data_IF_350290313340
#
_entry.id   IF_350290313340
#
_cell.length_a   1.000
_cell.length_b   1.000
_cell.length_c   1.000
_cell.angle_alpha   90.00
_cell.angle_beta   90.00
_cell.angle_gamma   90.00
#
_symmetry.space_group_name_H-M   'P 1'
#
loop_
_entity.id
_entity.type
_entity.pdbx_description
1 polymer ?
#
# COMPACT_ATOMS: atom_id res chain seq x y z
N UNK A 1 -13.51 -7.49 -18.31
CA UNK A 1 -13.86 -5.88 -18.11
C UNK A 1 -15.25 -5.83 -18.74
N UNK A 2 -15.71 -6.91 -19.08
CA UNK A 2 -17.10 -7.12 -19.93
C UNK A 2 -18.69 -7.41 -18.43
N UNK A 3 -17.88 -7.90 -17.86
CA UNK A 3 -18.82 -8.14 -16.59
C UNK A 3 -19.37 -7.34 -15.02
N UNK A 4 -19.03 -6.12 -15.02
CA UNK A 4 -18.49 -5.34 -14.14
C UNK A 4 -19.53 -3.99 -14.53
N UNK A 5 -19.67 -3.86 -15.79
CA UNK A 5 -20.51 -3.03 -16.97
C UNK A 5 -21.37 -4.21 -16.92
N UNK A 6 -22.72 -4.07 -16.85
CA UNK A 6 -23.93 -4.71 -16.93
C UNK A 6 -23.79 -5.52 -18.26
N UNK A 7 -24.47 -6.30 -18.96
CA UNK A 7 -24.17 -6.67 -19.84
C UNK A 7 -24.73 -6.20 -21.16
N UNK A 8 -25.76 -5.09 -20.51
CA UNK A 8 -26.16 -4.12 -21.71
C UNK A 8 -24.76 -3.01 -21.83
N UNK A 9 -24.48 -2.76 -23.11
CA UNK A 9 -23.57 -1.37 -23.99
C UNK A 9 -24.48 -0.28 -23.00
N UNK A 10 -23.38 0.75 -22.19
CA UNK A 10 -23.34 1.80 -21.83
C UNK A 10 -24.38 2.42 -22.33
N UNK A 11 -25.33 3.36 -22.46
CA UNK A 11 -25.88 4.08 -22.72
C UNK A 11 -25.39 5.25 -23.15
N UNK A 12 -25.89 6.42 -24.25
CA UNK A 12 -25.30 7.63 -24.58
C UNK A 12 -25.10 8.33 -23.60
N UNK A 13 -25.85 8.88 -22.85
CA UNK A 13 -25.87 9.67 -21.33
C UNK A 13 -24.45 8.31 -20.94
N UNK A 14 -24.49 7.49 -19.92
CA UNK A 14 -23.29 6.98 -18.94
C UNK A 14 -21.91 7.00 -20.11
N UNK A 15 -22.01 6.49 -21.19
CA UNK A 15 -20.67 7.08 -21.77
C UNK A 15 -20.37 8.45 -21.68
N UNK A 16 -21.32 9.12 -21.97
CA UNK A 16 -21.08 10.44 -21.95
C UNK A 16 -20.31 11.35 -20.76
N UNK A 17 -21.03 10.06 -19.51
CA UNK A 17 -20.55 11.06 -17.67
C UNK A 17 -19.25 10.30 -17.79
N UNK A 18 -19.21 8.71 -18.21
CA UNK A 18 -18.32 8.05 -17.36
C UNK A 18 -16.59 8.84 -18.30
N UNK A 19 -16.92 9.56 -19.82
CA UNK A 19 -15.41 9.88 -20.65
C UNK A 19 -15.68 11.95 -19.82
N UNK A 20 -16.24 11.67 -18.95
CA UNK A 20 -16.57 13.25 -17.87
C UNK A 20 -15.88 13.13 -17.13
N UNK A 21 -16.01 12.34 -16.25
CA UNK A 21 -15.11 11.46 -14.97
C UNK A 21 -13.69 11.18 -15.87
N UNK A 22 -13.53 10.56 -16.38
CA UNK A 22 -12.60 10.27 -16.46
C UNK A 22 -11.49 11.41 -17.19
N UNK A 23 -11.90 11.94 -18.01
CA UNK A 23 -11.15 13.55 -18.45
C UNK A 23 -11.06 14.25 -16.83
N UNK A 24 -11.95 14.87 -15.94
CA UNK A 24 -11.86 14.95 -14.83
C UNK A 24 -10.57 14.69 -14.06
N UNK A 25 -10.93 13.22 -13.93
CA UNK A 25 -9.94 12.47 -12.51
C UNK A 25 -8.55 12.16 -13.66
N UNK A 26 -8.12 12.64 -14.97
CA UNK A 26 -7.14 11.99 -15.20
C UNK A 26 -6.02 13.18 -15.32
N UNK A 27 -5.09 12.96 -14.48
CA UNK A 27 -4.01 13.51 -14.32
C UNK A 27 -2.99 13.44 -15.18
N UNK A 28 -2.36 14.30 -16.17
CA UNK A 28 -1.05 13.37 -16.90
C UNK A 28 0.49 13.76 -16.14
N UNK A 29 0.31 13.74 -14.88
CA UNK A 29 1.36 13.77 -13.76
C UNK A 29 1.57 12.52 -13.52
N UNK A 30 0.55 11.49 -13.66
CA UNK A 30 0.34 10.55 -13.14
C UNK A 30 0.61 9.40 -13.92
N UNK A 31 1.74 8.36 -13.96
CA UNK A 31 1.61 7.54 -14.84
C UNK A 31 1.55 5.90 -14.26
N UNK A 32 1.09 5.30 -14.60
CA UNK A 32 0.74 4.03 -14.25
C UNK A 32 1.34 2.79 -14.98
N UNK A 33 2.28 1.79 -13.97
CA UNK A 33 2.56 0.69 -14.97
C UNK A 33 1.73 -0.55 -14.34
N UNK A 34 0.91 -0.96 -14.94
CA UNK A 34 0.03 -2.05 -14.22
C UNK A 34 0.82 -3.64 -14.50
N UNK A 35 2.08 -3.73 -15.38
CA UNK A 35 2.01 -5.33 -15.57
C UNK A 35 3.19 -5.50 -14.82
N UNK A 36 3.06 -6.60 -13.88
CA UNK A 36 4.00 -7.08 -12.81
C UNK A 36 5.32 -7.31 -13.39
N UNK A 37 6.31 -6.75 -13.15
CA UNK A 37 7.90 -7.20 -13.83
C UNK A 37 8.17 -7.55 -12.73
N UNK A 38 9.62 -8.00 -13.40
CA UNK A 38 10.59 -8.94 -12.25
C UNK A 38 11.54 -7.87 -12.02
N UNK A 39 12.51 -7.60 -10.70
CA UNK A 39 12.81 -7.02 -10.03
C UNK A 39 13.80 -5.87 -11.15
N UNK A 40 14.93 -6.37 -11.70
CA UNK A 40 15.61 -6.40 -12.83
C UNK A 40 14.96 -5.24 -13.63
N UNK A 41 14.25 -5.84 -14.11
CA UNK A 41 13.42 -5.45 -15.24
C UNK A 41 12.74 -3.47 -14.51
N UNK A 42 12.42 -3.81 -13.63
CA UNK A 42 11.66 -2.48 -13.10
C UNK A 42 12.50 -2.18 -12.45
N UNK A 43 14.01 -1.94 -11.98
CA UNK A 43 14.71 -1.47 -11.36
C UNK A 43 15.27 -0.57 -12.95
N UNK A 44 15.53 -0.87 -14.03
CA UNK A 44 15.94 -0.52 -15.66
C UNK A 44 14.86 0.60 -15.81
N UNK A 45 13.54 0.40 -16.04
CA UNK A 45 13.00 1.25 -16.44
C UNK A 45 12.47 2.14 -15.64
N UNK A 46 12.56 1.92 -13.55
CA UNK A 46 12.35 3.27 -12.95
C UNK A 46 13.82 4.12 -13.42
N UNK A 47 14.52 3.35 -12.99
CA UNK A 47 15.87 4.48 -13.29
C UNK A 47 15.85 5.05 -14.97
N UNK A 48 15.54 4.62 -15.25
CA UNK A 48 15.54 5.40 -17.24
C UNK A 48 14.69 6.17 -17.20
N UNK A 49 13.06 5.89 -16.22
CA UNK A 49 11.88 7.17 -16.17
C UNK A 49 12.59 8.42 -14.85
N UNK A 50 13.58 7.93 -14.06
CA UNK A 50 13.99 9.13 -13.14
C UNK A 50 14.72 10.14 -13.51
N UNK A 51 15.59 9.76 -14.91
CA UNK A 51 16.31 10.34 -15.52
C UNK A 51 15.93 10.96 -16.64
N UNK A 52 15.24 10.67 -17.48
CA UNK A 52 14.33 11.25 -18.44
C UNK A 52 13.77 12.52 -17.69
N UNK A 53 12.80 12.54 -16.08
CA UNK A 53 12.05 13.34 -15.47
C UNK A 53 12.96 14.30 -14.44
N UNK A 54 14.09 14.05 -14.85
CA UNK A 54 15.19 14.84 -13.71
C UNK A 54 15.13 16.31 -13.35
N UNK A 55 14.84 16.89 -14.57
CA UNK A 55 14.38 18.42 -14.62
C UNK A 55 13.04 18.85 -13.40
N UNK A 56 11.85 17.17 -13.43
CA UNK A 56 11.03 17.57 -12.36
C UNK A 56 11.45 18.17 -10.82
N UNK A 57 10.70 18.76 -10.13
CA UNK A 57 11.18 19.28 -9.09
C UNK A 57 11.34 18.18 -7.99
N UNK A 58 10.05 17.23 -7.93
CA UNK A 58 9.86 16.20 -6.94
C UNK A 58 9.53 14.51 -8.10
N UNK A 59 10.22 13.41 -7.77
CA UNK A 59 9.46 12.34 -8.63
C UNK A 59 9.07 12.01 -7.05
N UNK A 60 7.56 11.01 -7.27
CA UNK A 60 6.61 10.06 -6.48
C UNK A 60 6.46 8.91 -7.07
N UNK A 61 7.07 8.06 -6.44
CA UNK A 61 7.24 6.51 -7.01
C UNK A 61 6.69 5.68 -5.78
N UNK A 62 5.09 5.93 -6.27
CA UNK A 62 4.57 4.51 -5.83
C UNK A 62 4.28 3.09 -5.83
N UNK A 63 4.55 2.04 -5.34
CA UNK A 63 3.99 0.49 -5.68
C UNK A 63 3.13 -0.31 -4.90
N UNK A 64 2.40 -0.51 -5.78
CA UNK A 64 1.07 -1.39 -4.82
C UNK A 64 1.22 -2.32 -4.90
N UNK A 65 1.45 -3.05 -3.52
CA UNK A 65 1.61 -4.70 -2.89
C UNK A 65 2.93 -4.56 -3.46
N UNK A 66 4.30 -4.80 -2.53
CA UNK A 66 5.84 -5.16 -3.38
C UNK A 66 5.44 -6.84 -3.44
N UNK A 67 4.85 -7.74 -2.49
CA UNK A 67 4.59 -9.24 -3.01
C UNK A 67 3.69 -9.25 -4.34
N UNK A 68 3.54 -8.40 -5.11
CA UNK A 68 2.96 -8.70 -6.30
C UNK A 68 4.39 -8.67 -7.26
N UNK A 69 5.83 -8.08 -7.18
CA UNK A 69 6.55 -8.55 -7.79
C UNK A 69 6.86 -9.85 -8.18
N UNK A 70 7.48 -10.25 -9.86
CA UNK A 70 7.60 -11.37 -10.69
C UNK A 70 8.47 -12.08 -10.01
N UNK A 71 8.33 -13.63 -9.30
CA UNK A 71 9.33 -14.02 -8.38
C UNK A 71 10.70 -14.49 -9.37
N UNK A 72 11.96 -14.21 -8.75
CA UNK A 72 12.78 -14.66 -9.68
C UNK A 72 13.40 -16.36 -9.18
N UNK A 73 14.20 -17.08 -10.26
CA UNK A 73 14.60 -18.28 -9.90
C UNK A 73 14.89 -18.96 -8.43
N UNK A 74 15.18 -17.66 -7.91
CA UNK A 74 15.87 -17.75 -6.90
C UNK A 74 14.58 -17.91 -5.23
N UNK A 75 13.60 -17.29 -5.94
CA UNK A 75 12.21 -17.51 -5.39
C UNK A 75 11.64 -16.18 -4.90
N UNK A 76 10.43 -16.20 -4.55
CA UNK A 76 9.83 -14.76 -3.92
C UNK A 76 10.11 -13.60 -2.89
N UNK A 77 11.21 -14.10 -1.74
CA UNK A 77 12.32 -13.69 -0.99
C UNK A 77 13.05 -13.04 -1.48
N UNK A 78 13.48 -13.60 -2.64
CA UNK A 78 15.05 -13.09 -3.42
C UNK A 78 14.27 -11.80 -4.09
N UNK A 79 13.48 -12.02 -5.10
CA UNK A 79 12.39 -11.04 -5.59
C UNK A 79 12.03 -9.68 -5.14
N UNK A 80 11.59 -9.89 -3.70
CA UNK A 80 11.29 -8.78 -3.30
C UNK A 80 12.30 -8.18 -2.25
N UNK A 81 13.96 -9.12 -1.93
CA UNK A 81 14.69 -8.18 -1.02
C UNK A 81 15.58 -7.77 -2.70
N UNK A 82 16.03 -8.54 -3.98
CA UNK A 82 16.62 -7.37 -5.01
C UNK A 82 15.52 -5.79 -5.39
N UNK A 83 14.42 -6.15 -4.91
CA UNK A 83 13.38 -5.22 -5.64
C UNK A 83 13.69 -3.96 -4.11
N UNK A 84 14.25 -4.39 -3.00
CA UNK A 84 13.68 -3.34 -1.67
C UNK A 84 15.56 -3.20 -2.54
N UNK A 85 16.41 -3.47 -2.64
CA UNK A 85 17.63 -2.88 -2.81
C UNK A 85 18.02 -2.15 -3.80
N UNK A 86 17.55 -2.60 -5.14
CA UNK A 86 17.52 -1.50 -5.99
C UNK A 86 16.87 -0.26 -5.72
N UNK A 87 15.39 -0.27 -4.74
CA UNK A 87 15.01 1.05 -4.32
C UNK A 87 15.60 1.73 -3.35
N UNK A 88 16.24 0.91 -3.05
CA UNK A 88 17.43 1.68 -1.58
C UNK A 88 18.38 2.62 -2.72
N UNK A 89 19.37 1.71 -3.83
CA UNK A 89 19.73 2.07 -4.68
C UNK A 89 19.79 3.79 -4.96
N UNK A 90 18.49 3.63 -6.00
CA UNK A 90 17.79 4.75 -6.53
C UNK A 90 17.60 6.10 -5.29
N UNK A 91 17.09 6.09 -4.51
CA UNK A 91 17.00 6.40 -3.25
C UNK A 91 17.82 7.75 -2.87
N UNK A 92 19.46 6.93 -2.96
CA UNK A 92 20.52 7.71 -2.29
C UNK A 92 20.93 8.07 -3.22
N UNK A 93 20.73 7.29 -5.10
CA UNK A 93 22.02 8.17 -5.91
C UNK A 93 20.99 9.62 -6.41
N UNK A 94 19.56 9.76 -6.26
CA UNK A 94 18.52 10.75 -7.01
C UNK A 94 17.78 11.42 -5.89
N UNK A 95 17.99 12.64 -5.54
CA UNK A 95 17.96 13.31 -4.14
C UNK A 95 16.12 13.53 -4.46
N UNK A 96 15.70 13.85 -5.39
CA UNK A 96 14.32 14.20 -5.77
C UNK A 96 13.29 13.19 -5.98
N UNK A 97 14.18 12.21 -5.18
CA UNK A 97 13.22 10.74 -5.48
C UNK A 97 12.43 10.67 -4.09
N UNK A 98 11.13 9.94 -4.20
CA UNK A 98 11.18 9.60 -2.78
C UNK A 98 9.86 8.02 -3.80
N UNK A 99 9.98 6.69 -2.54
CA UNK A 99 8.80 5.73 -3.23
C UNK A 99 8.21 5.90 -1.35
N UNK A 100 7.28 5.13 -1.91
CA UNK A 100 5.81 5.20 -0.98
C UNK A 100 5.46 3.22 -1.57
N UNK A 101 5.39 2.70 -0.65
CA UNK A 101 6.06 0.95 -0.84
C UNK A 101 4.59 0.48 -0.33
N UNK A 102 3.41 0.02 -0.76
CA UNK A 102 2.27 -0.55 -0.05
C UNK A 102 2.99 -2.09 0.55
N UNK A 103 2.70 -2.45 1.47
CA UNK A 103 2.78 -4.24 2.07
C UNK A 103 1.78 -4.36 2.60
N UNK A 104 1.24 -5.93 2.42
CA UNK A 104 0.60 -6.40 3.76
C UNK A 104 1.03 -6.51 5.01
N UNK A 105 0.10 -6.64 5.86
CA UNK A 105 0.62 -7.54 7.51
C UNK A 105 0.82 -9.06 6.91
N UNK A 106 1.41 -9.37 7.83
CA UNK A 106 0.96 -11.37 8.40
C UNK A 106 -0.18 -11.43 9.18
N UNK A 107 -0.90 -12.57 8.32
CA UNK A 107 -2.53 -12.87 8.80
C UNK A 107 -2.23 -13.37 10.46
N UNK A 108 -1.18 -13.42 11.29
CA UNK A 108 -1.33 -13.57 12.37
C UNK A 108 -1.51 -12.44 13.80
N UNK A 109 -1.29 -11.28 12.60
CA UNK A 109 -2.03 -10.22 13.14
C UNK A 109 -3.52 -10.78 13.76
N UNK A 110 -4.70 -10.95 12.76
CA UNK A 110 -6.02 -11.13 12.81
C UNK A 110 -6.33 -11.75 13.87
N UNK A 111 -5.72 -12.78 14.68
CA UNK A 111 -5.81 -14.08 15.72
C UNK A 111 -5.54 -13.48 17.30
N UNK A 112 -5.23 -11.89 17.59
CA UNK A 112 -4.82 -11.18 18.19
C UNK A 112 -6.39 -11.02 19.04
N UNK A 113 -6.61 -11.37 19.77
CA UNK A 113 -7.59 -11.16 20.66
C UNK A 113 -7.91 -10.39 22.08
N UNK A 114 -6.18 -9.68 22.16
CA UNK A 114 -6.27 -9.41 23.19
C UNK A 114 -5.51 -7.79 23.40
N UNK A 115 -5.71 -6.58 23.57
CA UNK A 115 -6.12 -5.24 23.75
C UNK A 115 -4.24 -5.41 24.23
N UNK A 116 -3.87 -6.10 25.00
CA UNK A 116 -2.08 -5.98 25.23
C UNK A 116 -1.43 -6.32 24.28
N UNK A 117 -1.89 -6.96 23.14
CA UNK A 117 -1.07 -7.15 21.61
C UNK A 117 -1.58 -7.01 20.46
N UNK A 118 -2.85 -5.97 20.72
CA UNK A 118 -3.18 -5.77 19.56
C UNK A 118 -2.97 -5.00 18.26
N UNK A 119 -1.38 -3.90 19.14
CA UNK A 119 -0.53 -3.11 18.30
C UNK A 119 0.15 -3.89 16.98
N UNK A 120 0.29 -3.29 15.92
CA UNK A 120 0.97 -3.87 15.16
C UNK A 120 2.55 -3.37 15.57
N UNK A 121 3.29 -4.41 15.31
CA UNK A 121 4.70 -4.80 15.65
C UNK A 121 5.93 -4.82 13.94
N UNK A 122 6.80 -5.01 14.64
CA UNK A 122 7.80 -5.45 13.18
C UNK A 122 7.41 -6.77 12.31
N UNK A 123 7.53 -7.64 13.48
CA UNK A 123 6.91 -8.86 12.50
C UNK A 123 5.55 -9.25 12.09
N UNK A 124 4.86 -8.35 12.25
CA UNK A 124 4.19 -8.18 11.14
C UNK A 124 3.87 -7.82 10.01
N UNK A 125 5.12 -7.48 9.29
CA UNK A 125 4.95 -7.10 8.10
C UNK A 125 5.20 -7.94 7.72
N UNK A 126 4.96 -8.68 6.12
CA UNK A 126 4.63 -9.40 5.26
C UNK A 126 6.21 -9.79 4.73
N UNK A 127 6.73 -11.26 5.01
CA UNK A 127 8.04 -11.39 4.79
C UNK A 127 9.04 -10.56 4.37
N UNK A 128 9.50 -9.34 4.92
CA UNK A 128 10.23 -8.18 4.85
C UNK A 128 11.12 -7.39 6.21
N UNK A 129 11.53 -8.38 6.72
CA UNK A 129 12.51 -7.97 7.59
C UNK A 129 13.53 -6.87 6.92
N UNK A 130 13.93 -7.23 5.87
CA UNK A 130 14.43 -6.41 4.86
C UNK A 130 14.01 -4.54 4.64
N UNK A 131 12.43 -4.74 4.33
CA UNK A 131 12.13 -3.76 4.32
C UNK A 131 12.00 -3.20 5.45
N UNK A 132 11.84 -3.45 6.69
CA UNK A 132 12.28 -2.75 7.82
C UNK A 132 13.07 -2.27 7.94
N UNK A 133 14.68 -2.79 7.57
CA UNK A 133 15.97 -2.55 7.52
C UNK A 133 16.50 -1.12 6.68
N UNK A 134 15.31 -0.97 5.60
CA UNK A 134 15.92 -0.27 4.62
C UNK A 134 15.31 0.90 4.60
N UNK A 135 14.26 0.88 5.04
CA UNK A 135 12.95 1.75 5.16
C UNK A 135 13.08 3.15 6.21
N UNK A 136 12.88 4.23 5.72
CA UNK A 136 12.48 5.15 6.56
C UNK A 136 11.74 5.69 7.63
N UNK A 137 10.69 5.40 7.00
CA UNK A 137 9.36 5.35 7.90
C UNK A 137 8.77 4.35 7.49
N UNK A 138 8.23 3.61 8.60
CA UNK A 138 7.48 2.70 8.28
C UNK A 138 5.75 3.04 9.16
N UNK A 139 4.64 2.94 8.36
CA UNK A 139 3.48 3.54 8.78
C UNK A 139 2.50 2.39 8.68
N UNK A 140 1.79 1.85 10.12
CA UNK A 140 1.03 0.53 9.59
C UNK A 140 -0.60 1.35 10.19
N UNK A 141 -1.71 1.60 9.16
CA UNK A 141 -3.03 1.87 9.47
C UNK A 141 -3.36 0.65 9.72
N UNK A 142 -4.04 0.45 11.06
CA UNK A 142 -4.57 -0.42 11.67
C UNK A 142 -6.10 -0.04 12.28
N UNK A 143 -7.06 -1.06 11.84
CA UNK A 143 -8.40 -0.99 12.29
C UNK A 143 -8.94 -2.14 13.39
N UNK A 144 -8.26 -1.98 14.97
CA UNK A 144 -8.67 -3.09 15.41
C UNK A 144 -10.22 -3.56 15.15
N UNK A 145 -11.14 -2.89 15.32
CA UNK A 145 -12.66 -3.11 15.59
C UNK A 145 -12.99 -3.90 14.36
N UNK A 146 -12.69 -4.10 13.29
CA UNK A 146 -12.47 -5.06 11.90
C UNK A 146 -11.77 -6.66 12.52
N UNK A 147 -11.51 -6.53 13.35
CA UNK A 147 -10.35 -7.76 14.12
C UNK A 147 -11.04 -8.14 15.11
N UNK A 148 -12.92 -7.89 15.45
CA UNK A 148 -13.82 -7.88 16.47
C UNK A 148 -12.79 -7.08 18.20
N UNK A 149 -12.03 -6.18 18.29
CA UNK A 149 -11.32 -6.01 19.24
C UNK A 149 -12.45 -5.25 19.34
N UNK A 150 -12.70 -4.62 20.83
CA UNK A 150 -13.54 -3.43 21.72
C UNK A 150 -12.39 -2.42 21.90
N UNK A 151 -10.95 -2.84 22.56
CA UNK A 151 -10.13 -2.12 23.27
C UNK A 151 -8.95 -2.60 22.14
N UNK A 152 -7.55 -1.41 22.54
CA UNK A 152 -6.98 -1.76 21.25
C UNK A 152 -5.55 -0.90 22.39
N UNK A 153 -4.44 -1.50 22.67
CA UNK A 153 -3.26 -1.20 23.49
C UNK A 153 -3.80 -0.94 24.80
N UNK A 154 -2.53 -1.11 25.73
CA UNK A 154 -2.83 -1.09 27.19
C UNK A 154 -1.76 -0.12 27.12
N UNK A 155 -2.29 1.25 27.40
CA UNK A 155 -0.77 2.42 28.08
C UNK A 155 -1.58 2.80 29.06
N UNK A 156 -0.06 3.86 30.07
CA UNK A 156 -0.23 4.28 31.20
C UNK A 156 -1.28 5.21 31.22
N UNK A 157 -2.25 5.78 31.52
CA UNK A 157 -2.78 6.55 31.91
C UNK A 157 -2.59 8.43 31.72
N UNK A 158 -1.67 8.72 31.67
CA UNK A 158 -0.93 9.91 31.48
C UNK A 158 -0.18 9.68 30.61
N UNK A 159 -0.03 8.70 29.70
CA UNK A 159 0.88 8.60 27.99
C UNK A 159 -0.24 9.26 26.94
N UNK A 160 -0.03 9.21 25.58
CA UNK A 160 -0.66 9.91 24.74
C UNK A 160 -1.84 11.18 25.33
N UNK A 161 -1.86 12.06 25.98
CA UNK A 161 -2.54 12.91 26.80
C UNK A 161 -3.37 13.80 26.08
N UNK A 162 -2.99 13.71 24.49
CA UNK A 162 -3.58 14.23 23.62
C UNK A 162 -5.13 13.47 22.65
N UNK A 163 -4.73 12.09 23.04
CA UNK A 163 -5.39 11.14 22.63
C UNK A 163 -6.12 10.87 23.97
N UNK A 164 -6.62 11.54 24.78
CA UNK A 164 -7.68 11.22 26.19
C UNK A 164 -8.96 11.04 25.88
N UNK A 165 -9.74 11.47 25.06
CA UNK A 165 -11.11 11.87 24.64
C UNK A 165 -11.11 10.37 23.58
N UNK A 166 -9.87 9.83 23.34
CA UNK A 166 -9.93 7.93 22.44
C UNK A 166 -10.19 7.32 23.48
N UNK A 167 -9.91 7.55 24.97
CA UNK A 167 -9.62 6.26 25.83
C UNK A 167 -10.72 5.73 26.29
N UNK A 168 -10.86 4.47 27.04
CA UNK A 168 -11.59 3.92 28.03
C UNK A 168 -11.79 4.45 29.23
N UNK A 169 -12.56 4.26 29.86
CA UNK A 169 -12.61 4.68 31.72
C UNK A 169 -11.09 3.81 32.16
N UNK A 170 -10.06 4.60 32.50
CA UNK A 170 -9.18 3.84 33.19
C UNK A 170 -9.06 2.83 34.92
N UNK A 171 -8.26 1.74 34.09
CA UNK A 171 -8.34 0.88 34.95
C UNK A 171 -7.20 0.78 35.82
N UNK A 172 -7.12 1.19 37.14
CA UNK A 172 -6.15 1.76 37.91
C UNK A 172 -4.95 2.87 37.46
N UNK A 173 -3.91 2.46 37.16
CA UNK A 173 -3.05 2.90 36.54
C UNK A 173 -2.86 3.16 35.11
N UNK A 174 -3.55 2.45 34.02
CA UNK A 174 -3.55 2.00 32.51
C UNK A 174 -5.31 2.26 32.07
N UNK A 175 -5.08 2.37 31.07
CA UNK A 175 -6.38 2.95 30.01
C UNK A 175 -5.85 2.00 28.92
N UNK A 176 -6.96 1.75 28.34
CA UNK A 176 -6.91 1.35 26.70
C UNK A 176 -7.70 2.39 25.91
N UNK A 177 -7.43 2.16 24.15
CA UNK A 177 -7.84 2.78 23.27
C UNK A 177 -9.61 2.88 22.84
N UNK A 178 -10.62 3.13 22.60
CA UNK A 178 -11.66 2.36 22.27
C UNK A 178 -11.28 2.49 20.63
N UNK A 179 -11.83 1.25 19.81
CA UNK A 179 -11.74 0.77 18.37
C UNK A 179 -13.11 1.11 17.82
N UNK A 180 -14.13 1.30 18.33
CA UNK A 180 -15.09 1.57 17.39
C UNK A 180 -14.99 2.98 17.07
N UNK A 181 -15.21 3.08 15.63
CA UNK A 181 -15.50 4.17 15.06
C UNK A 181 -14.23 4.78 15.12
N UNK A 182 -13.14 4.55 15.08
CA UNK A 182 -11.62 4.55 15.28
C UNK A 182 -10.68 4.20 14.30
N UNK A 183 -9.57 4.75 13.65
CA UNK A 183 -8.48 4.14 12.81
C UNK A 183 -7.31 4.66 13.61
N UNK A 184 -6.22 3.68 13.78
CA UNK A 184 -5.38 3.69 14.50
C UNK A 184 -4.11 4.39 13.26
N UNK A 185 -2.90 4.56 13.31
CA UNK A 185 -1.84 4.84 13.01
C UNK A 185 -0.72 4.92 13.43
N UNK A 186 0.46 3.66 12.99
CA UNK A 186 1.18 3.27 14.13
C UNK A 186 2.60 3.58 13.30
N UNK A 187 3.32 4.26 13.89
CA UNK A 187 4.77 4.75 13.56
C UNK A 187 5.86 3.65 14.01
N UNK A 188 5.84 2.33 13.15
CA UNK A 188 6.67 1.48 14.11
C UNK A 188 8.50 1.71 13.86
N UNK A 189 8.30 2.76 12.85
CA UNK A 189 10.05 2.63 12.15
C UNK A 189 10.09 4.33 11.83
N UNK A 190 10.74 5.20 12.60
CA UNK A 190 11.03 6.55 11.88
C UNK A 190 12.75 6.32 12.23
N UNK A 191 13.60 6.83 11.19
CA UNK A 191 15.07 7.02 11.35
C UNK A 191 15.61 8.29 11.68
N UNK A 192 14.48 9.49 11.39
CA UNK A 192 14.96 10.80 12.07
C UNK A 192 14.97 10.82 13.58
N UNK A 193 14.02 10.10 14.44
CA UNK A 193 14.16 9.63 15.43
C UNK A 193 14.70 9.13 16.36
N UNK A 194 15.86 9.23 17.57
CA UNK A 194 16.44 8.40 18.72
C UNK A 194 15.24 8.35 19.18
N UNK A 195 14.22 7.89 19.18
CA UNK A 195 13.48 7.28 20.47
C UNK A 195 12.75 8.17 21.42
N UNK A 196 12.95 10.10 21.03
CA UNK A 196 12.55 11.13 22.58
C UNK A 196 11.66 12.10 22.21
N UNK A 197 11.08 12.25 21.06
CA UNK A 197 10.71 13.39 20.64
C UNK A 197 9.18 13.45 19.37
N UNK A 198 8.91 12.12 18.89
CA UNK A 198 7.73 11.87 18.11
C UNK A 198 6.43 11.13 18.71
N UNK A 199 5.66 11.35 18.08
CA UNK A 199 4.55 10.18 18.89
C UNK A 199 4.67 8.71 18.12
N UNK A 200 4.77 7.83 18.56
CA UNK A 200 4.44 6.58 17.53
C UNK A 200 2.81 6.15 17.50
N UNK A 201 2.00 7.25 17.74
CA UNK A 201 0.51 6.87 17.20
C UNK A 201 0.10 8.07 16.86
N UNK A 202 -0.93 7.82 16.18
CA UNK A 202 -1.73 8.77 15.57
C UNK A 202 -3.54 8.09 15.75
N UNK A 203 -4.61 8.93 16.03
CA UNK A 203 -5.84 8.14 16.03
C UNK A 203 -6.82 8.99 15.28
N UNK A 204 -7.48 8.87 14.13
CA UNK A 204 -8.57 9.50 13.64
C UNK A 204 -9.94 8.54 13.94
N UNK A 205 -11.27 9.61 14.47
CA UNK A 205 -12.18 9.08 14.46
C UNK A 205 -12.68 9.09 12.84
N UNK A 206 -13.11 7.57 12.19
CA UNK A 206 -14.09 7.48 10.81
C UNK A 206 -15.21 8.30 11.20
N UNK A 207 -15.37 9.50 10.21
CA UNK A 207 -16.14 10.01 10.38
C UNK A 207 -17.77 9.33 9.61
N UNK A 208 -18.78 8.42 10.43
CA UNK A 208 -19.62 7.82 9.87
C UNK A 208 -20.85 8.51 8.93
N UNK A 209 -20.53 10.09 8.71
CA UNK A 209 -20.96 10.74 7.78
C UNK A 209 -20.85 10.22 6.27
N UNK A 210 -20.43 8.87 6.13
CA UNK A 210 -21.07 8.35 4.87
C UNK A 210 -22.31 8.07 4.91
N UNK A 211 -23.21 8.98 4.48
CA UNK A 211 -24.70 8.84 3.80
C UNK A 211 -24.59 7.33 3.06
N UNK A 212 -24.91 6.07 3.08
CA UNK A 212 -24.81 5.41 2.08
C UNK A 212 -26.07 6.15 1.00
N UNK A 213 -25.31 6.82 0.25
CA UNK A 213 -26.30 7.14 -1.09
C UNK A 213 -25.74 6.68 -2.02
N UNK A 214 -26.72 4.94 -1.73
CA UNK A 214 -26.26 4.04 -2.71
C UNK A 214 -25.44 3.04 -2.83
N UNK A 215 -25.24 2.18 -1.63
CA UNK A 215 -25.04 0.44 -1.73
C UNK A 215 -26.12 -0.14 -1.32
N UNK A 216 -26.51 -0.41 -2.59
CA UNK A 216 -27.38 -1.85 -3.33
C UNK A 216 -26.45 -3.02 -2.58
N UNK A 217 -27.32 -3.67 -1.84
CA UNK A 217 -26.70 -4.75 -0.93
C UNK A 217 -25.64 -5.85 -2.03
N UNK A 218 -24.48 -5.84 -1.45
CA UNK A 218 -23.55 -7.15 -2.10
C UNK A 218 -24.62 -8.44 -2.04
N UNK A 219 -24.66 -8.89 -3.01
CA UNK A 219 -25.15 -10.54 -3.46
C UNK A 219 -23.74 -10.67 -3.47
N UNK A 220 -23.31 -11.99 -3.01
CA UNK A 220 -22.30 -12.72 -3.06
C UNK A 220 -21.99 -13.30 -4.75
N UNK A 221 -20.96 -12.49 -4.67
CA UNK A 221 -19.93 -12.85 -6.63
C UNK A 221 -18.57 -13.95 -6.29
N UNK A 222 -18.64 -14.82 -5.97
CA UNK A 222 -17.62 -15.69 -6.18
C UNK A 222 -17.30 -15.92 -7.61
N UNK A 223 -16.34 -14.96 -7.87
CA UNK A 223 -15.54 -15.27 -9.50
C UNK A 223 -15.45 -13.85 -9.54
N UNK A 224 -13.77 -13.04 -9.35
CA UNK A 224 -13.36 -11.46 -10.06
C UNK A 224 -12.20 -12.46 -11.14
N UNK A 225 -12.58 -11.93 -12.26
CA UNK A 225 -11.85 -12.26 -13.39
C UNK A 225 -11.04 -11.36 -13.28
N UNK A 226 -9.48 -10.91 -13.54
CA UNK A 226 -8.31 -10.01 -13.52
C UNK A 226 -8.39 -9.61 -15.07
N UNK A 227 -7.72 -8.15 -14.96
CA UNK A 227 -8.41 -7.67 -16.26
C UNK A 227 -6.76 -8.08 -17.41
N UNK A 228 -7.00 -7.59 -18.24
CA UNK A 228 -5.97 -7.68 -19.62
C UNK A 228 -5.32 -6.66 -19.44
N UNK A 229 -3.86 -6.60 -19.65
CA UNK A 229 -2.81 -5.28 -19.35
C UNK A 229 -3.16 -4.32 -20.62
N UNK A 230 -2.90 -3.17 -20.67
CA UNK A 230 -2.96 -2.03 -21.29
C UNK A 230 -1.72 -2.48 -22.65
N UNK A 231 -2.18 -2.04 -23.74
CA UNK A 231 -1.66 -2.30 -25.37
C UNK A 231 -0.11 -1.64 -24.57
N UNK A 232 1.08 -2.10 -24.87
CA UNK A 232 2.06 -1.78 -24.99
C UNK A 232 2.76 -0.42 -25.60
N UNK A 233 2.85 0.67 -24.65
CA UNK A 233 3.77 2.24 -25.55
C UNK A 233 4.70 2.15 -26.12
N UNK A 234 5.57 0.57 -25.66
CA UNK A 234 6.85 0.79 -26.58
C UNK A 234 7.20 -0.35 -27.51
N UNK A 235 6.86 -0.25 -28.88
CA UNK A 235 6.74 -1.32 -29.90
C UNK A 235 7.04 -3.01 -29.39
N UNK A 236 6.09 -3.26 -29.97
CA UNK A 236 6.86 -4.84 -30.52
C UNK A 236 8.34 -5.02 -30.80
N UNK A 237 9.31 -5.34 -29.56
CA UNK A 237 10.51 -6.08 -30.37
C UNK A 237 10.30 -7.73 -30.72
N UNK A 238 9.84 -7.34 -32.00
CA UNK A 238 10.45 -8.20 -33.08
C UNK A 238 11.27 -8.80 -32.86
N UNK A 239 10.98 -10.60 -32.02
CA UNK A 239 11.73 -11.09 -32.26
C UNK A 239 12.16 -11.77 -33.89
N UNK A 240 12.97 -11.53 -34.82
CA UNK A 240 13.30 -11.83 -36.44
C UNK A 240 14.55 -12.33 -35.37
N UNK A 241 14.92 -13.41 -36.43
CA UNK A 241 16.38 -13.82 -36.53
C UNK A 241 17.71 -13.84 -35.89
N UNK A 242 17.74 -15.30 -35.07
CA UNK A 242 19.46 -15.95 -35.48
C UNK A 242 19.19 -17.60 -35.09
N UNK A 243 19.22 -18.14 -36.16
CA UNK A 243 19.33 -19.56 -36.28
C UNK A 243 20.26 -20.62 -35.32
N UNK A 244 19.85 -21.27 -34.56
CA UNK A 244 20.76 -21.98 -33.64
C UNK A 244 21.78 -22.91 -34.52
N UNK A 245 22.72 -23.22 -34.87
CA UNK A 245 23.57 -24.02 -35.67
C UNK A 245 23.70 -25.71 -34.75
N UNK A 246 22.74 -25.64 -33.68
CA UNK A 246 23.00 -27.11 -32.79
C UNK A 246 21.82 -27.33 -32.06
N UNK A 247 21.18 -27.88 -32.68
CA UNK A 247 19.64 -28.81 -32.38
C UNK A 247 19.08 -28.90 -34.17
#
# INVERSE_FOLDING_TARGET
>A
ISDLLGTNPFTEDEMTMFNAIKERESDPRIKYFQNPTDPETWFKVTEAFIIAHQHIEHIVITIDHIALVKQTMAGKKDAIDNMIEGINFLKNKYTNVSFIILSQLNREIESRENAKNSAPRKGDLYQSDFLFQLSDVILVVHNPAKLGLLEHMVVPKDAYTMFNSFKSKPDGKTSTFQTRGNIFYHFIKLREDDGQSILDLWIEKLDTKFKPSMVTSYQDYDDIPRMDATPDIFGSYDQEDSDDPFK
#
